data_IF_021251360551
#
_entry.id   IF_021251360551
#
_cell.length_a   1.000
_cell.length_b   1.000
_cell.length_c   1.000
_cell.angle_alpha   90.00
_cell.angle_beta   90.00
_cell.angle_gamma   90.00
#
_symmetry.space_group_name_H-M   'P 1'
#
loop_
_entity.id
_entity.type
_entity.pdbx_description
1 polymer ?
#
# COMPACT_ATOMS: atom_id res chain seq x y z
N UNK A 1 6.91 -12.39 -18.57
CA UNK A 1 8.29 -12.42 -17.85
C UNK A 1 8.07 -13.72 -17.27
N UNK A 2 9.42 -14.33 -17.08
CA UNK A 2 9.53 -15.88 -16.68
C UNK A 2 8.91 -16.28 -15.34
N UNK A 3 8.87 -15.17 -14.39
CA UNK A 3 8.26 -15.33 -13.37
C UNK A 3 7.27 -14.14 -12.70
N UNK A 4 5.83 -14.52 -11.79
CA UNK A 4 5.02 -13.44 -11.80
C UNK A 4 4.93 -13.60 -9.98
N UNK A 5 4.88 -11.98 -9.13
CA UNK A 5 4.85 -12.46 -7.92
C UNK A 5 2.98 -13.38 -7.32
N UNK A 6 3.51 -13.88 -6.38
CA UNK A 6 2.17 -14.60 -5.31
C UNK A 6 1.79 -13.38 -4.89
N UNK A 7 2.13 -12.57 -4.27
CA UNK A 7 1.49 -11.63 -3.25
C UNK A 7 2.70 -10.45 -3.38
N UNK A 8 2.01 -9.30 -2.80
CA UNK A 8 1.95 -7.75 -2.68
C UNK A 8 2.40 -7.48 -1.28
N UNK A 9 3.50 -7.02 -0.82
CA UNK A 9 3.37 -5.85 0.88
C UNK A 9 3.20 -4.77 0.00
N UNK A 10 3.01 -3.93 0.95
CA UNK A 10 2.69 -2.23 0.46
C UNK A 10 2.66 -1.89 2.35
N UNK A 11 4.35 -1.17 2.20
CA UNK A 11 4.57 -0.68 3.38
C UNK A 11 4.01 0.68 4.02
N UNK A 12 3.38 0.89 5.00
CA UNK A 12 3.47 2.24 5.45
C UNK A 12 3.78 2.95 6.66
N UNK A 13 3.42 3.66 7.19
CA UNK A 13 3.67 4.65 8.02
C UNK A 13 2.93 5.26 8.46
N UNK A 14 2.33 5.62 10.08
CA UNK A 14 1.58 6.65 10.44
C UNK A 14 2.02 7.88 9.94
N UNK A 15 2.97 8.51 10.03
CA UNK A 15 4.00 9.64 10.04
C UNK A 15 4.05 9.31 8.71
N UNK A 16 4.16 8.79 7.65
CA UNK A 16 3.96 9.40 6.35
C UNK A 16 2.77 9.26 5.59
N UNK A 17 1.68 8.72 6.33
CA UNK A 17 0.13 8.94 5.86
C UNK A 17 0.04 10.59 6.72
N UNK A 18 0.20 10.74 7.84
CA UNK A 18 -0.19 12.40 8.05
C UNK A 18 0.39 13.12 7.24
N UNK A 19 1.93 13.18 7.20
CA UNK A 19 2.26 14.08 5.73
C UNK A 19 1.45 14.43 4.65
N UNK A 20 0.95 12.61 4.03
CA UNK A 20 0.42 12.92 2.93
C UNK A 20 -1.30 13.75 3.66
N UNK A 21 -1.69 13.58 4.56
CA UNK A 21 -2.96 14.29 5.36
C UNK A 21 -2.36 15.55 5.43
N UNK A 22 -1.12 16.40 5.28
CA UNK A 22 -0.57 17.77 4.97
C UNK A 22 -0.04 18.47 6.16
N UNK A 23 -0.03 17.30 7.29
CA UNK A 23 0.69 17.95 8.19
C UNK A 23 2.28 18.37 7.76
N UNK A 24 2.99 19.12 8.82
CA UNK A 24 4.56 19.32 8.50
C UNK A 24 5.77 18.48 9.03
N UNK A 25 6.60 18.22 8.25
CA UNK A 25 7.35 17.39 8.59
C UNK A 25 8.25 17.55 10.51
N UNK A 26 8.01 18.59 10.70
CA UNK A 26 8.56 18.95 12.68
C UNK A 26 7.22 18.07 12.96
N UNK A 27 6.06 18.61 12.93
CA UNK A 27 4.72 18.15 13.73
C UNK A 27 4.11 16.67 13.85
N UNK A 28 5.02 15.51 12.75
CA UNK A 28 4.91 14.39 12.65
C UNK A 28 4.63 13.35 13.88
N UNK A 29 5.21 13.64 15.32
CA UNK A 29 5.11 13.39 16.77
C UNK A 29 4.19 13.28 16.94
N UNK A 30 3.36 14.36 17.09
CA UNK A 30 2.07 14.34 17.68
C UNK A 30 0.28 13.60 16.81
N UNK A 31 -0.10 13.13 17.65
CA UNK A 31 -1.19 12.35 17.46
C UNK A 31 -2.07 13.05 16.53
N UNK A 32 -2.68 12.78 15.15
CA UNK A 32 -3.18 13.37 14.62
C UNK A 32 -3.94 12.09 13.72
N UNK A 33 -5.42 11.83 14.08
CA UNK A 33 -6.63 10.90 13.21
C UNK A 33 -6.83 11.48 11.79
N UNK A 34 -7.22 12.64 12.26
CA UNK A 34 -8.05 13.53 10.82
C UNK A 34 -6.80 13.36 9.76
N UNK A 35 -5.54 14.01 9.85
CA UNK A 35 -4.54 14.07 9.18
C UNK A 35 -4.31 12.38 8.35
N UNK A 36 -3.94 11.86 9.77
CA UNK A 36 -4.09 10.12 9.07
C UNK A 36 -5.42 10.09 7.95
N UNK A 37 -6.33 10.02 8.69
CA UNK A 37 -7.99 9.42 7.46
C UNK A 37 -7.28 10.00 6.02
N UNK A 38 -7.04 11.74 6.13
CA UNK A 38 -7.05 12.02 4.64
C UNK A 38 -5.84 11.81 4.21
N UNK A 39 -4.66 11.49 4.49
CA UNK A 39 -3.66 10.85 4.05
C UNK A 39 -4.02 9.40 3.88
N UNK A 40 -4.45 9.10 3.80
CA UNK A 40 -4.63 7.31 3.27
C UNK A 40 -5.62 7.40 2.11
N UNK A 41 -5.95 8.49 1.48
CA UNK A 41 -6.02 8.28 0.12
C UNK A 41 -4.83 7.49 -0.53
N UNK A 42 -3.71 8.18 -0.10
CA UNK A 42 -2.20 7.95 -0.68
C UNK A 42 -2.15 6.31 -0.59
N UNK A 43 -2.55 5.72 0.48
CA UNK A 43 -2.51 4.24 0.42
C UNK A 43 -3.30 3.65 -0.35
N UNK A 44 -4.96 4.30 0.07
CA UNK A 44 -6.25 3.53 -0.71
C UNK A 44 -5.22 3.18 -2.28
N UNK A 45 -5.11 4.70 -2.76
CA UNK A 45 -4.63 4.76 -4.36
C UNK A 45 -3.57 3.47 -4.93
N UNK A 46 -2.53 3.17 -3.77
CA UNK A 46 -1.46 2.50 -4.15
C UNK A 46 -2.13 0.93 -3.98
N UNK A 47 -3.08 0.30 -2.64
CA UNK A 47 -3.99 -0.87 -2.73
C UNK A 47 -4.56 -0.73 -4.09
N UNK A 48 -5.54 -0.11 -4.55
CA UNK A 48 -6.19 -0.11 -5.72
C UNK A 48 -5.17 -0.22 -7.03
N UNK A 49 -4.01 0.46 -7.07
CA UNK A 49 -3.29 0.23 -8.10
C UNK A 49 -2.64 -1.74 -8.15
N UNK A 50 -2.39 -1.85 -7.26
CA UNK A 50 -1.49 -3.29 -6.76
C UNK A 50 -3.08 -4.78 -7.36
N UNK A 51 -4.04 -4.23 -7.20
CA UNK A 51 -5.54 -5.03 -7.30
C UNK A 51 -5.71 -5.31 -8.80
N UNK A 52 -5.23 -3.97 -9.58
CA UNK A 52 -5.48 -4.12 -11.31
C UNK A 52 -4.39 -5.44 -11.61
N UNK A 53 -3.52 -5.84 -11.39
CA UNK A 53 -2.64 -6.68 -11.69
C UNK A 53 -3.52 -8.05 -10.92
N UNK A 54 -4.47 -8.48 -10.66
CA UNK A 54 -4.67 -9.29 -9.96
C UNK A 54 -4.22 -10.36 -8.93
N UNK A 55 -3.33 -9.88 -8.17
CA UNK A 55 -2.41 -10.07 -7.06
C UNK A 55 -3.50 -10.10 -5.96
N UNK A 56 -3.06 -10.67 -4.71
CA UNK A 56 -3.51 -10.71 -3.35
C UNK A 56 -2.16 -9.46 -2.91
N UNK A 57 -2.95 -8.50 -2.00
CA UNK A 57 -2.60 -7.18 -1.39
C UNK A 57 -2.27 -7.08 0.19
N UNK A 58 -1.50 -7.06 0.92
CA UNK A 58 -1.17 -6.81 1.95
C UNK A 58 -0.70 -5.59 2.85
N UNK A 59 -1.12 -4.86 3.75
CA UNK A 59 -0.23 -3.83 4.37
C UNK A 59 0.37 -4.20 5.46
N UNK A 60 1.48 -3.45 5.53
CA UNK A 60 2.70 -3.64 6.77
C UNK A 60 2.23 -2.28 6.83
N UNK A 61 2.27 -1.84 8.55
CA UNK A 61 2.18 -1.07 9.25
C UNK A 61 3.50 -0.92 10.22
N UNK A 62 4.61 -0.01 9.11
CA UNK A 62 6.02 -0.43 10.17
C UNK A 62 5.81 0.60 11.18
N UNK A 63 5.58 0.00 12.52
CA UNK A 63 5.89 0.86 13.78
C UNK A 63 7.19 1.77 14.03
N UNK A 64 6.68 2.86 14.82
CA UNK A 64 7.43 3.70 15.22
C UNK A 64 7.19 4.16 16.93
N UNK A 65 8.16 4.30 17.35
CA UNK A 65 8.14 4.30 18.78
C UNK A 65 6.55 5.88 19.52
N UNK A 66 7.10 6.95 18.27
CA UNK A 66 5.45 7.75 18.42
C UNK A 66 4.08 7.62 17.97
N UNK A 67 4.22 6.41 17.11
CA UNK A 67 2.91 6.10 16.96
C UNK A 67 2.16 5.71 17.69
N UNK A 68 0.80 6.34 17.70
CA UNK A 68 -0.44 6.06 18.81
C UNK A 68 -0.79 4.49 18.75
N UNK A 69 -1.64 3.73 19.82
CA UNK A 69 -2.55 2.75 19.43
C UNK A 69 -3.60 3.27 18.91
N UNK A 70 -4.34 4.09 18.83
CA UNK A 70 -5.63 4.98 17.98
C UNK A 70 -5.13 5.32 16.54
N UNK A 71 -4.07 5.53 16.29
CA UNK A 71 -3.67 5.81 14.88
C UNK A 71 -2.89 4.64 14.07
N UNK A 72 -2.51 3.35 14.59
CA UNK A 72 -2.43 2.14 14.29
C UNK A 72 -3.43 1.64 14.15
N UNK A 73 -4.73 1.32 14.73
CA UNK A 73 -5.67 0.85 15.06
C UNK A 73 -6.59 1.72 13.71
N UNK A 74 -6.72 2.87 13.92
CA UNK A 74 -7.54 3.38 12.61
C UNK A 74 -6.88 2.70 11.23
N UNK A 75 -5.72 2.99 11.16
CA UNK A 75 -4.78 2.64 9.97
C UNK A 75 -5.47 0.92 9.67
N UNK A 76 -5.77 0.52 10.56
CA UNK A 76 -6.06 -0.93 10.10
C UNK A 76 -7.82 -1.28 9.79
N UNK A 77 -8.04 -0.56 10.46
CA UNK A 77 -10.10 -0.50 10.09
C UNK A 77 -10.12 0.16 8.60
N UNK A 78 -9.13 1.34 8.15
CA UNK A 78 -9.15 1.84 7.21
C UNK A 78 -8.71 0.89 5.86
N UNK A 79 -7.94 -0.18 6.13
CA UNK A 79 -7.43 -1.07 5.47
C UNK A 79 -8.65 -2.13 5.40
N UNK A 80 -9.08 -2.47 6.72
CA UNK A 80 -10.56 -3.28 6.27
C UNK A 80 -11.74 -3.27 5.84
N UNK A 81 -11.62 -1.88 6.03
CA UNK A 81 -12.93 -1.09 5.11
C UNK A 81 -12.81 -1.02 3.56
N UNK A 82 -11.63 -1.53 3.23
CA UNK A 82 -10.73 -1.80 1.81
C UNK A 82 -10.74 -2.93 1.07
N UNK A 83 -11.45 -4.14 2.31
CA UNK A 83 -11.24 -5.65 2.14
C UNK A 83 -9.54 -5.80 2.30
N UNK A 84 -9.03 -5.37 2.61
CA UNK A 84 -7.58 -5.60 2.45
C UNK A 84 -7.01 -5.52 4.08
N UNK A 85 -6.64 -6.84 4.11
CA UNK A 85 -5.39 -7.06 5.86
C UNK A 85 -4.19 -5.90 5.93
N UNK A 86 -4.48 -5.46 7.34
CA UNK A 86 -2.95 -5.26 7.29
C UNK A 86 -2.39 -5.47 9.20
N UNK A 87 -1.06 -5.64 8.66
CA UNK A 87 -0.36 -6.22 9.78
C UNK A 87 0.51 -5.02 10.51
N UNK A 88 0.69 -4.88 11.30
CA UNK A 88 1.76 -4.12 12.33
C UNK A 88 3.28 -4.65 11.93
N UNK A 89 4.20 -3.83 11.78
CA UNK A 89 5.41 -4.99 12.09
C UNK A 89 6.44 -3.85 12.70
N UNK A 90 6.95 -4.45 14.32
CA UNK A 90 7.77 -3.53 14.95
C UNK A 90 9.20 -4.13 14.48
N UNK A 91 9.10 -4.35 13.18
CA UNK A 91 11.01 -4.80 12.64
C UNK A 91 12.05 -4.16 13.76
N UNK A 92 11.91 -2.89 13.39
CA UNK A 92 12.67 -1.89 13.55
C UNK A 92 13.08 -1.88 15.25
N UNK A 93 12.24 -2.54 15.99
CA UNK A 93 12.35 -2.24 17.47
C UNK A 93 13.09 -3.78 17.97
N UNK A 94 12.07 -4.71 17.45
CA UNK A 94 12.23 -6.45 18.03
C UNK A 94 12.81 -7.35 16.83
N UNK A 95 13.69 -6.47 15.64
CA UNK A 95 14.62 -7.52 15.27
C UNK A 95 13.54 -8.44 13.89
N UNK A 96 13.80 -9.45 13.88
CA UNK A 96 13.08 -10.35 12.87
C UNK A 96 11.55 -11.15 13.78
N UNK A 97 11.76 -10.63 15.14
CA UNK A 97 10.32 -11.21 15.91
C UNK A 97 9.13 -10.06 15.53
N UNK A 98 9.93 -8.91 15.19
CA UNK A 98 8.69 -7.88 15.19
C UNK A 98 7.77 -8.03 13.74
N UNK A 99 8.62 -9.14 12.41
CA UNK A 99 7.76 -9.22 11.38
C UNK A 99 6.99 -10.57 11.14
N UNK A 100 7.13 -11.66 12.38
CA UNK A 100 6.67 -12.63 12.44
C UNK A 100 4.80 -12.73 11.86
N UNK A 101 3.61 -11.61 12.67
CA UNK A 101 2.59 -11.96 12.39
C UNK A 101 2.78 -11.88 10.75
N UNK A 102 3.23 -10.76 10.51
CA UNK A 102 3.16 -9.96 8.72
C UNK A 102 4.04 -10.80 8.21
N UNK A 103 4.65 -11.55 8.23
CA UNK A 103 5.63 -13.20 7.50
C UNK A 103 4.39 -14.44 7.91
N UNK A 104 3.74 -14.61 8.75
CA UNK A 104 3.07 -15.48 8.65
C UNK A 104 1.23 -15.28 7.70
N UNK A 105 1.10 -14.24 7.96
CA UNK A 105 -0.06 -13.60 7.03
C UNK A 105 0.24 -13.09 5.66
N UNK A 106 1.42 -12.96 5.53
CA UNK A 106 2.09 -13.12 3.90
C UNK A 106 1.79 -14.58 3.48
N UNK A 107 2.35 -15.84 4.03
CA UNK A 107 2.49 -17.10 3.47
C UNK A 107 1.08 -17.92 3.53
N UNK A 108 0.05 -17.32 4.63
CA UNK A 108 -1.39 -17.98 4.55
C UNK A 108 -2.18 -17.01 3.12
N UNK A 109 -1.79 -16.05 3.17
CA UNK A 109 -1.93 -15.24 1.74
C UNK A 109 -2.26 -15.97 0.25
N UNK A 110 -0.41 -16.16 0.37
CA UNK A 110 0.42 -17.07 -0.99
C UNK A 110 -0.45 -18.36 -0.54
N UNK A 111 -0.81 -19.25 0.22
CA UNK A 111 -1.01 -20.42 0.26
C UNK A 111 -2.89 -20.43 -0.46
N UNK A 112 -3.36 -19.15 -0.26
CA UNK A 112 -4.84 -19.82 -0.76
C UNK A 112 -4.64 -19.47 -2.29
N UNK A 113 -3.76 -19.41 -3.07
CA UNK A 113 -3.54 -19.59 -4.47
C UNK A 113 -4.46 -18.91 -5.36
N UNK A 114 -5.08 -17.52 -5.26
CA UNK A 114 -5.49 -16.40 -5.89
C UNK A 114 -5.05 -15.11 -6.59
N UNK A 115 -3.49 -15.30 -6.52
CA UNK A 115 -2.53 -14.83 -7.82
C UNK A 115 -3.17 -15.03 -8.96
N UNK A 116 -3.07 -14.30 -10.54
CA UNK A 116 -3.83 -14.82 -11.12
C UNK A 116 -3.04 -12.85 -12.14
N UNK A 117 -2.02 -13.31 -11.85
CA UNK A 117 -0.89 -12.03 -12.55
C UNK A 117 -1.22 -11.40 -14.00
N UNK A 118 -1.89 -10.36 -13.82
CA UNK A 118 -1.73 -9.81 -15.35
C UNK A 118 -1.38 -8.34 -15.46
N UNK A 119 -0.43 -8.16 -16.59
CA UNK A 119 0.28 -7.24 -16.83
C UNK A 119 -0.90 -6.14 -16.93
N UNK A 120 -1.26 -4.49 -16.98
CA UNK A 120 -1.75 -3.34 -16.86
C UNK A 120 -2.02 -3.19 -18.20
N UNK A 121 -1.14 -3.80 -19.77
CA UNK A 121 -0.90 -3.75 -20.49
C UNK A 121 -0.41 -4.38 -21.61
N UNK A 122 -0.65 -4.70 -22.99
CA UNK A 122 -0.49 -5.34 -23.63
C UNK A 122 1.04 -4.78 -24.80
N UNK A 123 1.88 -6.05 -24.94
CA UNK A 123 3.35 -5.84 -25.21
C UNK A 123 3.22 -5.39 -27.04
N UNK A 124 1.86 -5.44 -27.99
CA UNK A 124 1.70 -5.28 -29.08
C UNK A 124 1.13 -3.44 -28.75
N UNK A 125 0.84 -2.86 -27.56
CA UNK A 125 0.14 -1.74 -27.47
C UNK A 125 1.73 -1.22 -28.01
N UNK A 126 1.14 0.33 -28.63
CA UNK A 126 1.86 1.36 -28.58
C UNK A 126 3.09 1.92 -27.42
N UNK A 127 4.00 2.84 -28.05
CA UNK A 127 4.39 3.83 -26.52
C UNK A 127 3.38 4.39 -26.09
N UNK A 128 2.79 5.51 -27.19
CA UNK A 128 1.64 6.21 -26.85
C UNK A 128 0.33 5.48 -25.53
N UNK A 129 -0.09 4.33 -26.34
CA UNK A 129 -1.34 3.66 -25.34
C UNK A 129 -0.58 3.37 -24.01
N UNK A 130 0.74 2.63 -24.00
CA UNK A 130 1.40 2.39 -22.88
C UNK A 130 1.51 3.14 -21.74
N UNK A 131 1.63 3.94 -22.28
CA UNK A 131 1.99 5.55 -21.58
C UNK A 131 0.90 6.04 -21.25
N UNK A 132 -0.33 6.43 -21.58
CA UNK A 132 -1.86 6.67 -21.21
C UNK A 132 -2.65 5.77 -20.76
N UNK A 133 -2.28 4.41 -20.47
CA UNK A 133 -2.29 3.34 -19.69
C UNK A 133 -2.04 3.46 -18.17
N UNK A 134 -0.41 3.52 -18.20
CA UNK A 134 0.29 3.72 -16.91
C UNK A 134 -0.39 5.39 -16.36
N UNK A 135 -0.62 6.24 -17.00
CA UNK A 135 -0.93 7.59 -16.36
C UNK A 135 -2.63 8.01 -16.07
N UNK A 136 -3.31 6.87 -16.71
CA UNK A 136 -4.40 7.09 -15.88
C UNK A 136 -5.34 5.88 -15.03
N UNK A 137 -4.46 4.76 -15.38
CA UNK A 137 -5.04 3.33 -14.56
C UNK A 137 -3.98 3.44 -12.92
N UNK A 138 -2.91 3.87 -13.20
CA UNK A 138 -2.21 3.82 -12.17
C UNK A 138 -1.57 5.49 -11.56
N UNK A 139 -1.74 6.50 -12.09
CA UNK A 139 -1.35 7.83 -11.74
C UNK A 139 -2.80 8.30 -11.24
N UNK A 140 -3.91 8.33 -11.91
CA UNK A 140 -5.44 8.66 -12.13
C UNK A 140 -4.59 10.11 -12.87
N UNK A 141 -4.25 10.52 -13.84
CA UNK A 141 -4.00 11.58 -14.54
C UNK A 141 -5.24 11.19 -15.45
N UNK A 142 -5.92 12.23 -15.98
CA UNK A 142 -6.93 12.23 -16.95
C UNK A 142 -6.34 12.19 -18.62
N UNK A 143 -4.68 12.28 -19.13
CA UNK A 143 -4.54 11.55 -20.15
C UNK A 143 -2.85 12.09 -20.51
N UNK A 144 -2.56 12.13 -21.52
CA UNK A 144 -1.03 12.21 -21.85
C UNK A 144 -0.83 13.25 -22.99
N UNK A 145 0.26 14.14 -22.98
CA UNK A 145 -0.11 15.17 -23.86
C UNK A 145 1.63 15.15 -24.44
N UNK A 146 2.04 14.74 -25.99
CA UNK A 146 3.12 14.29 -26.69
C UNK A 146 3.43 15.52 -27.25
N UNK A 147 4.60 16.14 -26.94
CA UNK A 147 5.50 17.28 -27.67
C UNK A 147 6.46 16.44 -28.51
#
# INVERSE_FOLDING_TARGET
LKKTPDAVVIVATIRALKMHGGMKKDELKDENLDALKIGFANLKRHIRNMEQYQLPVIVAINEFVTDTDSELTLLEHLCEDQGILAKRASVWANGAEGGVDLAEAVVRLIDRKEADYKPLYRLEETIQEKTEIIVKKIYGGNGVVFS
#
